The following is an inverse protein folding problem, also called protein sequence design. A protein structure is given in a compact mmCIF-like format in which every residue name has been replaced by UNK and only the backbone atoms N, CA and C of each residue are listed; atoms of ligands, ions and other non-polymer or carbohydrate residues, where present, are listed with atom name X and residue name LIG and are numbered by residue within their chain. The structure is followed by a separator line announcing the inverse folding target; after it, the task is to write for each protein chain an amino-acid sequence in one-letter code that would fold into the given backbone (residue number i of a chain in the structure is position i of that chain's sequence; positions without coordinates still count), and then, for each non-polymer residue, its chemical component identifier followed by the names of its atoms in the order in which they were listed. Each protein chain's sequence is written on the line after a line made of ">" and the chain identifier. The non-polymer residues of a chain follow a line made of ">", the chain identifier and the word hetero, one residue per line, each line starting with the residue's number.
data_IF_076285521523
#
_entry.id   IF_076285521523
#
_cell.length_a   1.000
_cell.length_b   1.000
_cell.length_c   1.000
_cell.angle_alpha   90.00
_cell.angle_beta   90.00
_cell.angle_gamma   90.00
#
_symmetry.space_group_name_H-M   'P 1'
#
loop_
_entity.id
_entity.type
_entity.pdbx_description
1 polymer ?
#
# COMPACT_ATOMS: atom_id res chain seq x y z
N UNK A 1 16.41 11.19 -30.51
CA UNK A 1 15.11 10.36 -30.82
C UNK A 1 15.41 9.56 -29.54
N UNK A 2 15.02 9.67 -28.46
CA UNK A 2 15.63 8.77 -27.51
C UNK A 2 14.34 7.56 -27.41
N UNK A 3 14.35 6.37 -27.50
CA UNK A 3 13.76 5.54 -26.91
C UNK A 3 13.36 5.27 -25.59
N UNK A 4 11.95 4.79 -25.03
CA UNK A 4 12.28 4.72 -23.78
C UNK A 4 12.20 2.90 -23.47
N UNK A 5 13.22 2.47 -23.12
CA UNK A 5 13.44 1.20 -22.43
C UNK A 5 13.00 0.72 -21.42
N UNK A 6 11.68 0.65 -21.67
CA UNK A 6 10.62 0.00 -20.89
C UNK A 6 10.82 -1.56 -20.64
N UNK A 7 11.10 -2.37 -19.73
CA UNK A 7 11.69 -3.90 -20.32
C UNK A 7 9.91 -4.45 -19.98
N UNK A 8 9.59 -5.22 -21.20
CA UNK A 8 8.52 -6.28 -21.17
C UNK A 8 7.82 -7.02 -20.07
N UNK A 9 8.77 -7.13 -18.81
CA UNK A 9 8.62 -8.38 -18.03
C UNK A 9 7.88 -7.93 -16.85
N UNK A 10 8.33 -6.67 -16.34
CA UNK A 10 7.15 -5.99 -15.21
C UNK A 10 5.95 -5.83 -15.48
N UNK A 11 5.48 -5.36 -16.41
CA UNK A 11 4.28 -5.36 -16.91
C UNK A 11 2.87 -6.85 -17.08
N UNK A 12 3.76 -7.69 -17.43
CA UNK A 12 2.91 -8.90 -17.52
C UNK A 12 2.55 -9.36 -16.29
N UNK A 13 3.58 -9.58 -15.20
CA UNK A 13 2.83 -9.59 -14.06
C UNK A 13 1.90 -9.15 -12.87
N UNK A 14 1.64 -7.64 -12.97
CA UNK A 14 1.49 -7.05 -12.84
C UNK A 14 -0.55 -7.02 -13.21
N UNK A 15 -0.36 -7.65 -14.53
CA UNK A 15 -1.76 -7.97 -15.23
C UNK A 15 -2.19 -9.27 -14.25
N UNK A 16 -1.35 -10.07 -14.47
CA UNK A 16 -1.98 -11.19 -13.94
C UNK A 16 -2.14 -11.24 -12.51
N UNK A 17 -1.76 -10.83 -11.85
CA UNK A 17 -1.87 -10.36 -10.27
C UNK A 17 -3.63 -9.47 -10.09
N UNK A 18 -3.75 -8.41 -11.06
CA UNK A 18 -4.41 -7.86 -10.72
C UNK A 18 -5.87 -8.54 -11.73
N UNK A 19 -6.31 -9.89 -12.15
CA UNK A 19 -7.10 -10.92 -12.56
C UNK A 19 -6.79 -11.96 -11.91
N UNK A 20 -5.99 -12.25 -10.76
CA UNK A 20 -5.85 -12.73 -9.75
C UNK A 20 -7.20 -12.30 -8.99
N UNK A 21 -6.26 -11.32 -8.16
CA UNK A 21 -7.17 -10.81 -7.41
C UNK A 21 -8.72 -10.35 -7.27
N UNK A 22 -8.94 -10.00 -9.07
CA UNK A 22 -10.19 -9.84 -9.51
C UNK A 22 -11.25 -10.53 -9.65
N UNK A 23 -10.72 -12.45 -9.88
CA UNK A 23 -11.11 -13.60 -9.56
C UNK A 23 -11.50 -13.91 -8.48
N UNK A 24 -10.79 -13.86 -7.58
CA UNK A 24 -10.96 -13.84 -5.84
C UNK A 24 -11.95 -13.42 -5.26
N UNK A 25 -12.03 -11.91 -5.74
CA UNK A 25 -12.92 -11.25 -5.44
C UNK A 25 -13.96 -11.36 -5.76
N UNK A 26 -14.25 -11.38 -7.09
CA UNK A 26 -15.80 -12.02 -7.54
C UNK A 26 -16.66 -13.21 -7.00
N UNK A 27 -15.22 -14.02 -6.43
CA UNK A 27 -15.46 -15.43 -5.92
C UNK A 27 -16.37 -15.34 -4.35
N UNK A 28 -15.46 -13.94 -3.65
CA UNK A 28 -16.14 -13.75 -2.32
C UNK A 28 -17.46 -13.00 -2.28
N UNK A 29 -17.80 -12.68 -3.30
CA UNK A 29 -18.86 -11.75 -3.76
C UNK A 29 -20.10 -12.88 -4.02
N UNK A 30 -20.10 -14.32 -4.79
CA UNK A 30 -21.20 -15.28 -5.51
C UNK A 30 -21.00 -15.25 -6.98
N UNK A 31 -20.00 -14.39 -7.35
CA UNK A 31 -19.93 -13.96 -8.71
C UNK A 31 -19.14 -14.78 -9.55
N UNK A 32 -19.34 -15.12 -10.61
CA UNK A 32 -18.55 -15.35 -11.34
C UNK A 32 -17.56 -14.29 -12.67
N UNK A 33 -16.65 -14.08 -13.01
CA UNK A 33 -16.22 -12.84 -14.25
C UNK A 33 -16.61 -13.07 -14.99
N UNK A 34 -16.61 -14.54 -15.53
CA UNK A 34 -16.87 -15.41 -16.72
C UNK A 34 -18.35 -15.25 -17.31
N UNK A 35 -18.82 -15.03 -15.86
CA UNK A 35 -20.67 -14.02 -15.92
C UNK A 35 -20.66 -12.92 -16.37
N UNK A 36 -20.44 -11.90 -16.35
CA UNK A 36 -19.86 -10.95 -16.22
C UNK A 36 -19.87 -10.31 -17.35
N UNK A 37 -21.11 -10.63 -18.57
CA UNK A 37 -21.16 -10.37 -19.75
C UNK A 37 -20.74 -8.41 -20.22
N UNK A 38 -21.25 -8.00 -19.07
CA UNK A 38 -20.92 -6.36 -19.44
C UNK A 38 -20.66 -5.82 -18.41
N UNK A 39 -19.58 -5.10 -18.02
CA UNK A 39 -18.80 -4.19 -17.36
C UNK A 39 -19.56 -2.75 -17.46
N UNK A 40 -20.88 -2.34 -16.36
CA UNK A 40 -21.08 -1.43 -16.69
C UNK A 40 -19.74 -0.02 -16.60
N UNK A 41 -20.12 1.35 -17.13
CA UNK A 41 -19.16 2.03 -16.11
C UNK A 41 -19.27 2.35 -14.91
N UNK A 42 -18.07 2.43 -14.33
CA UNK A 42 -17.89 2.86 -12.86
C UNK A 42 -18.52 3.59 -12.30
N UNK A 43 -18.61 5.02 -13.37
CA UNK A 43 -18.78 6.56 -13.37
C UNK A 43 -19.93 6.79 -12.75
N UNK A 44 -20.18 6.87 -11.45
CA UNK A 44 -21.42 7.02 -10.92
C UNK A 44 -22.03 6.16 -9.87
N UNK A 45 -20.65 5.31 -9.98
CA UNK A 45 -21.15 3.59 -8.78
C UNK A 45 -20.79 4.79 -7.62
N UNK A 46 -22.26 4.52 -6.56
CA UNK A 46 -21.80 5.41 -5.29
C UNK A 46 -20.64 4.10 -4.39
N UNK A 47 -20.83 2.94 -5.09
CA UNK A 47 -19.82 2.26 -4.33
C UNK A 47 -18.35 1.88 -4.96
N UNK A 48 -17.97 2.45 -5.72
CA UNK A 48 -16.98 2.48 -6.28
C UNK A 48 -16.56 3.78 -5.88
N UNK A 49 -17.48 4.97 -5.80
CA UNK A 49 -16.71 6.26 -4.92
C UNK A 49 -16.98 6.06 -3.58
N UNK A 50 -17.31 5.51 -3.01
CA UNK A 50 -17.12 5.26 -1.74
C UNK A 50 -15.60 4.90 -1.62
N UNK A 51 -15.41 3.70 -1.86
CA UNK A 51 -14.13 2.74 -2.38
C UNK A 51 -12.95 3.29 -2.60
N UNK A 52 -13.32 4.58 -3.61
CA UNK A 52 -11.89 5.58 -3.91
C UNK A 52 -11.81 6.40 -2.88
N UNK A 53 -12.97 7.00 -2.18
CA UNK A 53 -12.77 7.67 -0.86
C UNK A 53 -12.40 6.95 0.17
N UNK A 54 -12.35 5.94 0.79
CA UNK A 54 -12.11 5.12 1.61
C UNK A 54 -10.10 4.84 1.39
N UNK A 55 -10.04 4.70 0.08
CA UNK A 55 -8.89 4.26 -0.74
C UNK A 55 -8.00 5.50 -0.14
N UNK A 56 -8.22 6.81 -0.54
CA UNK A 56 -7.53 8.08 -0.26
C UNK A 56 -7.60 8.37 1.11
N UNK A 57 -8.40 8.32 2.10
CA UNK A 57 -8.35 8.01 3.27
C UNK A 57 -6.73 7.16 3.88
N UNK A 58 -7.03 6.33 3.16
CA UNK A 58 -6.29 5.06 4.21
C UNK A 58 -4.79 5.46 3.58
N UNK A 59 -4.35 6.34 2.46
CA UNK A 59 -3.51 6.69 1.98
C UNK A 59 -2.83 7.74 2.77
N UNK A 60 -3.94 8.73 3.06
CA UNK A 60 -3.35 9.86 4.29
C UNK A 60 -3.14 9.16 5.34
N UNK A 61 -3.95 8.11 5.87
CA UNK A 61 -3.58 7.91 7.37
C UNK A 61 -2.03 6.75 7.16
N UNK A 62 -2.08 6.12 6.44
CA UNK A 62 -0.58 5.58 6.24
C UNK A 62 0.73 6.82 6.37
N UNK A 63 0.22 8.15 5.47
CA UNK A 63 1.83 8.84 5.29
C UNK A 63 1.47 9.41 6.65
N UNK A 64 0.41 9.92 7.51
CA UNK A 64 0.47 10.13 8.92
C UNK A 64 0.99 9.38 9.31
N UNK A 65 1.22 7.92 9.92
CA UNK A 65 1.57 6.88 10.81
C UNK A 65 3.41 6.81 10.22
N UNK A 66 3.57 6.51 8.93
CA UNK A 66 4.77 6.87 8.27
C UNK A 66 5.82 7.82 9.17
N UNK A 67 5.01 9.32 8.75
CA UNK A 67 5.86 10.19 9.62
C UNK A 67 5.74 10.13 10.95
N UNK A 68 5.24 9.68 11.65
CA UNK A 68 4.68 9.06 13.22
C UNK A 68 6.17 8.27 13.76
N UNK A 69 6.27 7.20 12.97
CA UNK A 69 7.02 6.49 13.32
C UNK A 69 8.52 6.95 12.54
N UNK A 70 9.05 7.45 11.72
CA UNK A 70 10.12 8.37 11.81
C UNK A 70 10.58 9.39 12.58
N UNK A 71 9.82 9.84 12.83
CA UNK A 71 9.41 10.83 14.21
C UNK A 71 9.94 10.00 15.94
N UNK A 72 9.22 8.71 15.82
CA UNK A 72 9.70 7.94 16.92
C UNK A 72 11.13 7.16 16.93
N UNK A 73 11.71 7.13 15.78
CA UNK A 73 12.86 6.09 15.53
C UNK A 73 13.76 7.64 15.61
N UNK A 74 13.77 8.77 15.43
CA UNK A 74 14.75 9.83 15.32
C UNK A 74 14.87 10.43 17.07
N UNK A 75 13.52 10.74 17.77
CA UNK A 75 13.24 10.22 18.95
C UNK A 75 14.08 8.76 20.03
N UNK A 76 14.22 7.72 19.40
CA UNK A 76 14.93 6.74 20.25
C UNK A 76 16.55 7.24 19.64
N UNK A 77 16.57 7.47 18.72
CA UNK A 77 18.31 7.29 18.12
C UNK A 77 18.96 8.76 19.40
N UNK A 78 18.10 10.30 19.38
CA UNK A 78 18.37 10.94 20.19
C UNK A 78 18.49 10.29 21.84
N UNK A 79 17.62 9.83 22.11
CA UNK A 79 17.72 9.61 23.69
C UNK A 79 18.76 8.34 24.06
N UNK A 80 19.07 7.36 22.81
CA UNK A 80 20.10 6.65 22.77
C UNK A 80 21.46 7.14 23.32
N UNK A 81 21.75 8.65 22.23
CA UNK A 81 22.30 9.07 22.43
C UNK A 81 22.87 9.71 23.58
N UNK A 82 21.91 9.99 24.04
CA UNK A 82 21.88 10.85 25.41
C UNK A 82 22.57 9.64 26.89
N UNK A 83 21.36 8.43 26.65
CA UNK A 83 21.79 7.81 27.33
C UNK A 83 23.51 7.04 27.26
N UNK A 84 23.92 7.08 26.31
CA UNK A 84 25.39 6.70 26.06
C UNK A 84 26.45 8.11 26.96
N UNK A 85 25.64 9.29 26.73
CA UNK A 85 26.94 10.34 26.77
C UNK A 85 26.86 10.62 28.62
N UNK A 86 25.43 9.98 29.21
CA UNK A 86 25.46 9.82 30.50
C UNK A 86 26.24 8.77 31.29
N UNK A 87 26.67 7.70 30.59
CA UNK A 87 27.58 6.19 30.70
C UNK A 87 26.33 5.55 31.58
N UNK A 88 24.99 5.64 30.64
CA UNK A 88 23.88 4.84 31.27
C UNK A 88 23.82 4.12 29.79
N UNK A 89 24.60 3.50 28.83
CA UNK A 89 24.12 2.78 27.82
C UNK A 89 24.28 0.83 28.45
N UNK A 90 23.13 0.77 28.77
CA UNK A 90 22.81 -0.46 29.29
C UNK A 90 22.95 -1.15 27.77
N UNK A 91 23.51 -1.85 27.87
CA UNK A 91 23.60 -3.53 26.78
C UNK A 91 21.74 -3.69 27.09
N UNK A 92 21.13 -3.27 25.99
CA UNK A 92 20.09 -4.00 25.51
C UNK A 92 20.02 -5.35 24.55
N UNK A 93 20.83 -6.15 25.49
CA UNK A 93 21.29 -7.64 24.87
C UNK A 93 20.30 -7.70 23.96
N UNK A 94 20.99 -8.44 22.87
CA UNK A 94 19.77 -9.24 22.07
C UNK A 94 18.29 -9.75 22.12
#
# INVERSE_FOLDING_TARGET
>A
MSTPSGSPKESITGCEEALRFANDYAYLCGQSLEDMRSLAPTKGNSACDRLRADLAQLLEEKALVEAEINTMKENQKRALALLEKFGLSLLFCD
#
